data_IF_051845358538
#
_entry.id   IF_051845358538
#
_cell.length_a   1.000
_cell.length_b   1.000
_cell.length_c   1.000
_cell.angle_alpha   90.00
_cell.angle_beta   90.00
_cell.angle_gamma   90.00
#
_symmetry.space_group_name_H-M   'P 1'
#
loop_
_entity.id
_entity.type
_entity.pdbx_description
1 polymer ?
#
# COMPACT_ATOMS: atom_id res chain seq x y z
N UNK A 1 -14.01 -11.57 -22.11
CA UNK A 1 -13.93 -11.44 -20.49
C UNK A 1 -12.10 -11.98 -20.97
N UNK A 2 -11.18 -12.90 -21.80
CA UNK A 2 -10.11 -13.34 -21.71
C UNK A 2 -9.09 -12.23 -21.88
N UNK A 3 -9.46 -11.41 -22.90
CA UNK A 3 -8.76 -10.19 -23.62
C UNK A 3 -8.41 -9.04 -22.91
N UNK A 4 -9.24 -8.76 -21.69
CA UNK A 4 -9.31 -7.71 -21.14
C UNK A 4 -8.52 -7.73 -19.72
N UNK A 5 -8.35 -9.26 -19.11
CA UNK A 5 -7.33 -9.44 -18.32
C UNK A 5 -5.74 -9.97 -18.67
N UNK A 6 -5.85 -10.36 -19.93
CA UNK A 6 -4.37 -10.14 -20.75
C UNK A 6 -4.27 -8.59 -20.96
N UNK A 7 -4.93 -7.86 -21.17
CA UNK A 7 -4.17 -6.59 -21.63
C UNK A 7 -3.95 -5.68 -20.44
N UNK A 8 -4.44 -5.83 -19.04
CA UNK A 8 -4.23 -5.72 -17.62
C UNK A 8 -2.58 -6.31 -17.27
N UNK A 9 -2.30 -7.22 -17.68
CA UNK A 9 -1.37 -8.13 -17.41
C UNK A 9 0.06 -8.09 -18.63
N UNK A 10 -0.57 -7.62 -19.75
CA UNK A 10 0.94 -6.99 -20.57
C UNK A 10 1.23 -5.49 -20.15
N UNK A 11 0.14 -4.47 -19.73
CA UNK A 11 0.46 -3.15 -19.14
C UNK A 11 1.15 -3.42 -17.62
N UNK A 12 1.35 -3.92 -16.99
CA UNK A 12 1.95 -4.45 -16.14
C UNK A 12 3.21 -5.55 -15.70
N UNK A 13 3.58 -5.78 -16.46
CA UNK A 13 4.67 -7.39 -16.70
C UNK A 13 5.35 -6.52 -18.15
N UNK A 14 5.90 -5.61 -18.22
CA UNK A 14 6.10 -5.67 -19.84
C UNK A 14 7.88 -4.87 -19.75
N UNK A 15 8.62 -4.44 -18.15
CA UNK A 15 9.86 -4.68 -18.28
C UNK A 15 9.66 -4.57 -16.63
N UNK A 16 11.04 -4.83 -16.62
CA UNK A 16 11.04 -5.39 -15.15
C UNK A 16 11.23 -4.48 -14.23
N UNK A 17 11.88 -3.01 -14.70
CA UNK A 17 11.26 -1.55 -13.80
C UNK A 17 10.02 -1.86 -13.62
N UNK A 18 8.98 -1.59 -14.70
CA UNK A 18 7.89 -1.46 -14.42
C UNK A 18 6.83 -2.67 -13.10
N UNK A 19 7.52 -4.18 -13.89
CA UNK A 19 6.82 -4.98 -12.82
C UNK A 19 6.91 -4.69 -11.05
N UNK A 20 8.75 -4.40 -11.25
CA UNK A 20 8.97 -3.60 -9.53
C UNK A 20 7.96 -2.76 -9.35
N UNK A 21 7.71 -1.50 -9.82
CA UNK A 21 7.08 -0.46 -9.11
C UNK A 21 5.82 -0.92 -9.10
N UNK A 22 4.78 -1.60 -10.06
CA UNK A 22 3.59 -2.11 -9.77
C UNK A 22 3.23 -3.11 -8.97
N UNK A 23 4.34 -3.93 -8.34
CA UNK A 23 4.11 -4.73 -7.28
C UNK A 23 4.47 -4.00 -6.32
N UNK A 24 5.47 -2.98 -6.40
CA UNK A 24 5.19 -1.73 -4.96
C UNK A 24 4.39 -1.39 -4.75
N UNK A 25 3.67 -0.87 -5.84
CA UNK A 25 2.92 0.25 -5.89
C UNK A 25 1.26 -1.00 -5.20
N UNK A 26 1.22 -1.70 -5.46
CA UNK A 26 -0.20 -2.55 -4.89
C UNK A 26 0.12 -2.88 -3.87
N UNK A 27 1.71 -3.03 -3.44
CA UNK A 27 1.91 -3.52 -2.05
C UNK A 27 1.86 -2.50 -0.96
N UNK A 28 1.85 -1.25 -1.30
CA UNK A 28 1.29 0.28 -0.38
C UNK A 28 0.07 -0.37 -0.56
N UNK A 29 -0.83 -0.16 -1.56
CA UNK A 29 -2.49 0.33 -1.72
C UNK A 29 -2.94 -1.20 -0.74
N UNK A 30 -2.69 -1.98 -0.50
CA UNK A 30 -3.17 -3.35 -0.19
C UNK A 30 -2.35 -3.10 1.52
N UNK A 31 -1.52 -2.65 2.42
CA UNK A 31 -1.05 -2.44 3.33
C UNK A 31 -1.53 -1.10 3.94
N UNK A 32 -2.09 0.00 3.14
CA UNK A 32 -2.74 1.16 3.50
C UNK A 32 -4.58 0.73 3.35
N UNK A 33 -5.09 -0.19 2.67
CA UNK A 33 -6.21 -1.04 3.16
C UNK A 33 -6.35 -1.50 4.05
N UNK A 34 -5.11 -2.27 4.34
CA UNK A 34 -4.96 -3.24 5.92
C UNK A 34 -4.83 -2.17 7.39
N UNK A 35 -4.09 -1.02 6.99
CA UNK A 35 -4.47 -0.38 8.32
C UNK A 35 -5.63 0.43 8.27
N UNK A 36 -6.42 0.68 7.35
CA UNK A 36 -7.79 1.29 7.65
C UNK A 36 -8.95 0.55 8.06
N UNK A 37 -8.56 -0.64 8.37
CA UNK A 37 -9.62 -2.12 8.77
C UNK A 37 -9.73 -1.40 10.12
N UNK A 38 -10.52 -1.49 10.57
CA UNK A 38 -11.43 -1.01 12.62
C UNK A 38 -10.50 -2.05 13.51
N UNK A 39 -10.02 -3.34 13.16
CA UNK A 39 -9.12 -3.88 14.12
C UNK A 39 -7.47 -3.07 13.97
N UNK A 40 -7.39 -2.17 13.09
CA UNK A 40 -6.02 -2.50 12.48
C UNK A 40 -5.69 -0.69 13.62
N UNK A 41 -6.86 0.13 13.99
CA UNK A 41 -7.04 1.60 14.39
C UNK A 41 -7.44 1.17 15.91
N UNK A 42 -6.70 2.01 16.86
CA UNK A 42 -6.93 2.12 18.23
C UNK A 42 -8.46 2.71 18.25
N UNK A 43 -8.88 2.15 19.28
CA UNK A 43 -10.51 2.86 19.88
C UNK A 43 -10.36 4.38 19.83
N UNK A 44 -10.93 5.26 19.17
CA UNK A 44 -11.05 7.24 19.56
C UNK A 44 -10.10 7.37 18.97
N UNK A 45 -9.46 7.29 17.84
CA UNK A 45 -8.33 7.80 16.80
C UNK A 45 -8.81 7.99 15.44
N UNK A 46 -8.34 9.18 15.07
CA UNK A 46 -8.85 9.53 13.21
C UNK A 46 -8.13 8.77 12.67
N UNK A 47 -8.00 8.28 12.27
CA UNK A 47 -6.40 7.71 10.94
C UNK A 47 -7.02 7.98 9.94
N UNK A 48 -6.36 8.95 8.98
CA UNK A 48 -6.36 9.87 7.79
C UNK A 48 -5.54 8.35 6.51
N UNK A 49 -6.81 8.56 5.88
CA UNK A 49 -6.26 7.94 4.07
C UNK A 49 -4.75 8.53 4.01
N UNK A 50 -4.54 9.72 3.70
CA UNK A 50 -3.17 10.11 3.35
C UNK A 50 -1.92 9.41 4.84
N UNK A 51 -2.22 9.37 5.41
CA UNK A 51 -1.44 8.86 6.66
C UNK A 51 -0.81 6.91 7.25
N UNK A 52 -1.99 6.49 6.55
CA UNK A 52 -2.22 4.96 5.92
C UNK A 52 -1.53 4.84 4.56
N UNK A 53 -1.46 5.28 4.04
CA UNK A 53 -0.38 5.52 2.90
C UNK A 53 1.27 5.62 3.50
N UNK A 54 1.04 6.82 4.03
CA UNK A 54 2.25 7.41 4.07
C UNK A 54 3.55 6.04 5.07
N UNK A 55 2.55 5.73 5.91
CA UNK A 55 2.89 4.79 7.39
C UNK A 55 3.20 3.43 6.27
N UNK A 56 1.76 2.74 5.53
CA UNK A 56 2.90 1.65 4.34
C UNK A 56 3.67 1.36 3.77
N UNK A 57 3.83 2.78 3.15
CA UNK A 57 5.08 3.19 2.18
C UNK A 57 6.34 3.05 2.88
N UNK A 58 6.41 3.78 4.38
CA UNK A 58 7.50 3.68 4.89
C UNK A 58 7.93 1.99 5.78
N UNK A 59 6.65 1.47 5.79
CA UNK A 59 6.67 0.14 6.17
C UNK A 59 7.57 -1.27 5.04
N UNK A 60 7.02 -0.31 3.86
CA UNK A 60 7.61 -1.52 2.72
C UNK A 60 9.23 -0.63 2.11
N UNK A 61 9.29 0.31 2.65
CA UNK A 61 10.94 0.94 2.12
C UNK A 61 11.66 0.36 3.66
N UNK A 62 11.23 -0.26 4.65
CA UNK A 62 12.21 -0.36 5.46
C UNK A 62 12.06 1.12 6.18
N UNK A 63 12.33 2.29 5.92
CA UNK A 63 12.49 3.53 6.71
C UNK A 63 12.24 3.78 7.96
N UNK A 64 11.14 3.33 8.52
CA UNK A 64 10.75 3.25 9.72
C UNK A 64 10.45 5.01 10.31
N UNK A 65 9.37 5.67 9.32
CA UNK A 65 8.43 6.93 9.46
C UNK A 65 7.60 6.47 9.92
N UNK A 66 6.79 7.25 10.74
CA UNK A 66 5.26 7.38 10.97
C UNK A 66 4.93 8.64 10.57
N UNK A 67 3.49 9.07 10.78
CA UNK A 67 3.21 10.41 10.82
C UNK A 67 2.34 10.38 11.67
N UNK A 68 2.08 9.33 12.21
CA UNK A 68 1.20 9.18 14.03
C UNK A 68 2.02 8.69 14.83
N UNK A 69 1.88 8.92 16.04
CA UNK A 69 2.78 8.46 17.25
C UNK A 69 1.94 6.98 17.47
N UNK A 70 3.05 6.43 17.56
CA UNK A 70 3.06 4.91 17.97
C UNK A 70 3.04 4.95 19.32
N UNK A 71 2.45 4.03 19.78
CA UNK A 71 3.22 3.84 21.26
C UNK A 71 3.54 2.56 21.50
N UNK A 72 4.66 2.77 22.16
CA UNK A 72 5.94 1.86 22.71
C UNK A 72 5.52 0.55 23.30
#
# INVERSE_FOLDING_TARGET
MRVVLQKIRRIFFGTYARGYSTVYLLAICTGAFMLKLPFSIQSGVTFSWIDALFTSASALSVTGLSSVVIKD
#
